data_IF_367673953630
#
_entry.id   IF_367673953630
#
_cell.length_a   1.000
_cell.length_b   1.000
_cell.length_c   1.000
_cell.angle_alpha   90.00
_cell.angle_beta   90.00
_cell.angle_gamma   90.00
#
_symmetry.space_group_name_H-M   'P 1'
#
loop_
_entity.id
_entity.type
_entity.pdbx_description
1 polymer ?
#
# COMPACT_ATOMS: atom_id res chain seq x y z
N UNK A 1 -16.97 11.36 4.65
CA UNK A 1 -15.89 11.53 5.52
C UNK A 1 -14.92 10.20 5.07
N UNK A 2 -15.84 8.89 5.37
CA UNK A 2 -15.37 7.57 5.20
C UNK A 2 -14.43 7.03 4.32
N UNK A 3 -14.79 8.06 2.90
CA UNK A 3 -13.81 8.00 1.34
C UNK A 3 -12.54 8.51 1.70
N UNK A 4 -12.27 9.62 2.73
CA UNK A 4 -10.94 10.17 2.51
C UNK A 4 -10.05 9.05 3.89
N UNK A 5 -10.77 9.00 5.11
CA UNK A 5 -9.79 7.63 5.63
C UNK A 5 -9.32 6.42 4.85
N UNK A 6 -10.21 6.07 3.53
CA UNK A 6 -9.92 4.41 2.87
C UNK A 6 -8.65 5.33 2.20
N UNK A 7 -8.55 5.91 1.77
CA UNK A 7 -6.96 7.02 0.82
C UNK A 7 -6.34 6.80 1.58
N UNK A 8 -6.44 7.48 2.70
CA UNK A 8 -4.79 7.80 4.15
C UNK A 8 -4.51 6.64 4.19
N UNK A 9 -5.50 5.45 4.77
CA UNK A 9 -5.14 4.31 4.87
C UNK A 9 -4.67 3.30 4.14
N UNK A 10 -4.43 3.48 2.37
CA UNK A 10 -4.17 3.43 1.38
C UNK A 10 -2.44 3.37 1.71
N UNK A 11 -2.62 5.10 1.80
CA UNK A 11 -1.07 5.49 1.29
C UNK A 11 -0.40 5.21 2.85
N UNK A 12 -0.98 4.73 4.28
CA UNK A 12 -0.24 4.52 5.02
C UNK A 12 0.17 3.04 4.96
N UNK A 13 -0.11 2.21 4.21
CA UNK A 13 -0.15 1.00 3.51
C UNK A 13 1.15 0.93 2.90
N UNK A 14 1.11 1.56 1.97
CA UNK A 14 1.67 2.25 1.18
C UNK A 14 3.55 2.86 1.70
N UNK A 15 3.21 3.87 2.58
CA UNK A 15 4.17 3.68 3.12
C UNK A 15 4.94 2.89 4.20
N UNK A 16 4.38 2.29 4.99
CA UNK A 16 4.55 0.92 5.57
C UNK A 16 5.11 0.49 4.93
N UNK A 17 5.03 0.43 3.58
CA UNK A 17 5.49 -1.37 2.77
C UNK A 17 7.17 -1.06 2.56
N UNK A 18 6.83 0.68 1.98
CA UNK A 18 8.67 1.13 1.95
C UNK A 18 9.58 0.85 2.71
N UNK A 19 8.85 1.41 4.20
CA UNK A 19 9.73 1.18 5.86
C UNK A 19 10.13 -0.67 5.50
N UNK A 20 9.64 -1.50 5.50
CA UNK A 20 9.91 -2.55 5.51
C UNK A 20 10.89 -3.27 4.57
N UNK A 21 10.18 -2.44 3.40
CA UNK A 21 11.13 -2.92 2.14
C UNK A 21 12.56 -1.98 2.09
N UNK A 22 12.88 -1.00 2.72
CA UNK A 22 14.12 -0.27 3.52
C UNK A 22 14.87 -1.21 4.54
N UNK A 23 13.63 -2.23 5.79
CA UNK A 23 14.26 -2.84 6.44
C UNK A 23 15.13 -4.20 5.91
N UNK A 24 14.40 -4.67 4.91
CA UNK A 24 15.16 -5.39 4.31
C UNK A 24 16.40 -5.76 3.29
N UNK A 25 16.33 -4.65 2.73
CA UNK A 25 17.41 -3.98 2.07
C UNK A 25 18.57 -3.71 3.17
N UNK A 26 18.78 -3.38 4.34
CA UNK A 26 19.43 -2.95 4.94
C UNK A 26 19.96 -4.73 5.61
N UNK A 27 19.23 -5.44 6.10
CA UNK A 27 19.42 -6.60 6.31
C UNK A 27 20.44 -7.71 5.19
N UNK A 28 20.03 -7.40 3.95
CA UNK A 28 20.78 -7.48 2.77
C UNK A 28 22.25 -6.86 2.70
N UNK A 29 22.03 -5.72 3.19
CA UNK A 29 23.39 -4.90 2.60
C UNK A 29 24.27 -4.49 3.45
N UNK A 30 24.00 -5.00 5.00
CA UNK A 30 24.73 -4.43 6.42
C UNK A 30 25.21 -5.25 6.78
N UNK A 31 25.60 -6.25 6.67
CA UNK A 31 25.83 -7.58 7.37
C UNK A 31 26.92 -8.19 7.12
N UNK A 32 28.15 -8.15 8.02
CA UNK A 32 29.36 -8.71 7.62
C UNK A 32 29.08 -10.07 6.98
N UNK A 33 27.98 -10.71 7.87
CA UNK A 33 27.43 -12.02 7.33
C UNK A 33 26.06 -12.15 6.73
N UNK A 34 25.68 -12.09 4.95
CA UNK A 34 24.71 -11.30 4.55
C UNK A 34 23.31 -12.75 4.75
N UNK A 35 22.64 -12.08 5.49
CA UNK A 35 21.40 -12.81 5.85
C UNK A 35 20.32 -12.68 4.62
N UNK A 36 21.29 -13.31 3.52
CA UNK A 36 19.78 -13.37 2.05
C UNK A 36 18.32 -13.66 2.57
N UNK A 37 18.26 -14.82 3.40
CA UNK A 37 16.86 -16.04 3.38
C UNK A 37 16.38 -14.40 4.10
N UNK A 38 16.49 -13.99 5.39
CA UNK A 38 15.62 -12.98 6.38
C UNK A 38 15.51 -11.91 4.91
N UNK A 39 15.81 -11.85 4.97
CA UNK A 39 16.25 -10.17 3.53
C UNK A 39 14.76 -11.02 2.18
N UNK A 40 15.00 -12.00 1.62
CA UNK A 40 14.14 -12.22 0.65
C UNK A 40 12.57 -12.55 1.91
N UNK A 41 12.45 -12.64 2.32
CA UNK A 41 11.40 -12.63 3.35
C UNK A 41 10.41 -11.48 3.60
N UNK A 42 10.99 -10.83 4.42
CA UNK A 42 11.24 -9.65 4.37
C UNK A 42 11.03 -8.60 3.43
N UNK A 43 11.66 -8.64 2.29
CA UNK A 43 11.20 -8.17 0.71
C UNK A 43 10.08 -8.94 0.20
N UNK A 44 9.68 -10.20 0.54
CA UNK A 44 8.36 -10.55 0.02
C UNK A 44 7.05 -10.19 0.59
N UNK A 45 7.22 -9.84 2.01
CA UNK A 45 6.31 -9.05 2.62
C UNK A 45 5.77 -7.83 2.58
N UNK A 46 6.83 -7.36 2.30
CA UNK A 46 6.82 -5.68 1.81
C UNK A 46 5.93 -5.56 0.41
N UNK A 47 6.37 -6.59 -0.42
CA UNK A 47 5.60 -6.92 -2.05
C UNK A 47 4.17 -7.06 -1.41
N UNK A 48 4.12 -7.89 -0.95
CA UNK A 48 2.64 -8.43 -0.77
C UNK A 48 1.78 -7.21 0.03
N UNK A 49 2.26 -6.28 1.01
CA UNK A 49 1.57 -4.65 2.04
C UNK A 49 2.03 -4.44 0.58
N UNK A 50 2.70 -3.69 -0.28
CA UNK A 50 2.80 -2.88 -1.02
C UNK A 50 1.58 -3.03 -2.11
N UNK A 51 1.39 -4.24 -3.03
CA UNK A 51 0.08 -4.65 -3.18
C UNK A 51 -1.12 -4.13 -2.25
N UNK A 52 -1.61 -4.80 -1.54
CA UNK A 52 -2.37 -4.84 -0.83
C UNK A 52 -2.92 -2.82 -0.80
N UNK A 53 -1.96 -2.24 -0.06
CA UNK A 53 -2.16 -0.58 -0.09
C UNK A 53 -2.29 -0.31 -1.41
N UNK A 54 -2.25 -0.79 -2.25
CA UNK A 54 -2.24 -0.32 -4.00
C UNK A 54 -3.51 -0.48 -4.27
N UNK A 55 -3.95 -1.77 -4.32
CA UNK A 55 -5.38 -2.40 -4.73
C UNK A 55 -6.55 -1.31 -3.78
N UNK A 56 -6.03 -0.98 -2.09
CA UNK A 56 -7.30 -0.46 -1.44
C UNK A 56 -7.33 0.86 -1.99
N UNK A 57 -6.10 1.70 -2.83
CA UNK A 57 -6.39 3.19 -3.18
C UNK A 57 -7.47 2.56 -4.35
N UNK A 58 -6.70 1.65 -5.40
CA UNK A 58 -7.69 1.89 -6.49
C UNK A 58 -9.39 1.28 -6.21
N UNK A 59 -9.70 0.42 -5.38
CA UNK A 59 -10.68 0.21 -5.33
C UNK A 59 -11.64 1.86 -4.42
N UNK A 60 -10.82 2.44 -3.57
CA UNK A 60 -11.46 3.58 -3.06
C UNK A 60 -11.76 4.82 -3.92
N UNK A 61 -10.81 4.61 -5.14
CA UNK A 61 -10.83 5.74 -6.42
C UNK A 61 -12.36 4.92 -6.95
N UNK A 62 -12.44 4.07 -7.65
CA UNK A 62 -13.10 3.41 -8.09
C UNK A 62 -14.69 3.77 -7.50
N UNK A 63 -14.54 3.47 -6.46
CA UNK A 63 -15.88 3.91 -5.27
C UNK A 63 -16.50 5.43 -5.37
N UNK A 64 -15.08 6.46 -5.36
CA UNK A 64 -15.41 7.80 -5.19
C UNK A 64 -16.38 7.90 -6.41
N UNK A 65 -15.30 7.38 -7.86
CA UNK A 65 -16.47 7.76 -9.36
C UNK A 65 -17.60 7.14 -9.16
N UNK A 66 -18.22 6.17 -9.10
CA UNK A 66 -19.79 5.52 -9.00
C UNK A 66 -20.52 6.40 -8.44
N UNK A 67 -19.60 6.84 -6.91
CA UNK A 67 -20.96 7.74 -5.92
C UNK A 67 -20.78 9.22 -6.94
N UNK A 68 -19.82 10.19 -7.23
CA UNK A 68 -20.02 11.13 -8.17
C UNK A 68 -20.86 11.09 -9.45
N UNK A 69 -20.56 9.63 -10.42
CA UNK A 69 -21.83 9.51 -11.24
C UNK A 69 -23.21 9.59 -10.37
N UNK A 70 -23.31 8.56 -10.03
CA UNK A 70 -24.61 8.29 -9.14
C UNK A 70 -25.61 9.65 -8.80
N UNK A 71 -24.36 10.65 -8.35
CA UNK A 71 -25.20 12.18 -7.47
C UNK A 71 -25.65 13.59 -8.71
N UNK A 72 -24.98 12.75 -9.56
CA UNK A 72 -24.93 13.50 -11.23
C UNK A 72 -26.05 13.46 -11.92
N UNK A 73 -26.67 12.00 -11.80
CA UNK A 73 -27.50 11.45 -12.21
C UNK A 73 -28.90 11.69 -11.62
N UNK A 74 -28.85 12.01 -10.48
CA UNK A 74 -30.04 13.12 -9.47
C UNK A 74 -30.11 14.39 -9.72
N UNK A 75 -29.48 14.97 -10.60
CA UNK A 75 -29.76 16.43 -10.55
C UNK A 75 -30.51 16.91 -11.86
N UNK A 76 -31.91 17.40 -11.76
CA UNK A 76 -32.25 17.43 -13.57
C UNK A 76 -31.84 18.32 -14.62
#
# INVERSE_FOLDING_TARGET
MMFWIREIAGWVLVASALIVMRMGLNFALTSGSPKIVEASVVIFASLGLLRAGILLIRISTAARICKLDRQQEKSP
#
